data_IF_770408028933
#
_entry.id   IF_770408028933
#
_cell.length_a   1.000
_cell.length_b   1.000
_cell.length_c   1.000
_cell.angle_alpha   90.00
_cell.angle_beta   90.00
_cell.angle_gamma   90.00
#
_symmetry.space_group_name_H-M   'P 1'
#
loop_
_entity.id
_entity.type
_entity.pdbx_description
1 polymer ?
#
# COMPACT_ATOMS: atom_id res chain seq x y z
N UNK A 1 -35.53 -5.76 -8.50
CA UNK A 1 -35.12 -4.56 -7.89
C UNK A 1 -33.50 -4.73 -7.73
N UNK A 2 -32.64 -4.03 -7.74
CA UNK A 2 -31.37 -3.99 -7.85
C UNK A 2 -30.73 -3.50 -6.49
N UNK A 3 -30.95 -4.93 -6.09
CA UNK A 3 -30.25 -4.69 -4.08
C UNK A 3 -29.23 -4.90 -3.87
N UNK A 4 -28.52 -5.40 -4.99
CA UNK A 4 -26.99 -6.04 -5.03
C UNK A 4 -26.01 -4.76 -5.41
N UNK A 5 -26.35 -3.61 -6.11
CA UNK A 5 -25.63 -2.89 -6.72
C UNK A 5 -25.35 -1.14 -5.37
N UNK A 6 -25.81 -1.63 -4.57
CA UNK A 6 -25.96 -0.51 -3.43
C UNK A 6 -25.70 -0.62 -1.75
N UNK A 7 -25.83 -2.22 -1.32
CA UNK A 7 -25.77 -2.47 -0.17
C UNK A 7 -24.51 -3.22 0.46
N UNK A 8 -23.74 -2.41 0.85
CA UNK A 8 -22.26 -3.19 1.58
C UNK A 8 -22.77 -4.18 1.80
N UNK A 9 -23.83 -4.51 2.94
CA UNK A 9 -23.90 -5.35 3.86
C UNK A 9 -24.43 -6.89 3.07
N UNK A 10 -25.12 -6.08 1.77
CA UNK A 10 -25.66 -7.65 1.45
C UNK A 10 -24.12 -8.37 0.64
N UNK A 11 -23.44 -7.85 0.18
CA UNK A 11 -22.28 -7.88 -0.51
C UNK A 11 -21.47 -8.84 0.70
N UNK A 12 -21.31 -8.35 1.79
CA UNK A 12 -20.34 -9.05 3.12
C UNK A 12 -21.08 -10.22 3.49
N UNK A 13 -22.56 -9.80 3.65
CA UNK A 13 -23.61 -11.12 3.89
C UNK A 13 -23.79 -12.23 3.07
N UNK A 14 -22.94 -12.17 1.45
CA UNK A 14 -22.81 -13.48 1.10
C UNK A 14 -21.30 -13.67 0.84
N UNK A 15 -20.62 -12.70 0.77
CA UNK A 15 -19.25 -13.48 1.10
C UNK A 15 -18.09 -13.97 2.09
N UNK A 16 -18.82 -13.34 3.68
CA UNK A 16 -18.35 -13.66 4.62
C UNK A 16 -17.99 -15.23 5.08
N UNK A 17 -18.72 -16.00 4.37
CA UNK A 17 -18.35 -17.45 4.18
C UNK A 17 -17.60 -17.92 3.27
N UNK A 18 -17.23 -17.11 2.32
CA UNK A 18 -16.32 -17.69 1.41
C UNK A 18 -14.91 -17.43 1.84
N UNK A 19 -14.24 -17.87 0.80
CA UNK A 19 -12.50 -18.01 1.02
C UNK A 19 -12.18 -18.12 -0.52
N UNK A 20 -13.14 -18.27 -1.64
CA UNK A 20 -12.49 -18.00 -2.82
C UNK A 20 -13.80 -17.33 -3.69
N UNK A 21 -13.76 -16.42 -5.01
CA UNK A 21 -14.00 -16.15 -5.72
C UNK A 21 -14.60 -17.36 -6.62
N UNK A 22 -16.17 -17.70 -6.95
CA UNK A 22 -15.77 -19.16 -7.89
C UNK A 22 -17.19 -18.24 -8.81
N UNK A 23 -17.95 -17.40 -9.08
CA UNK A 23 -18.60 -16.88 -9.99
C UNK A 23 -18.74 -15.36 -10.45
N UNK A 24 -19.25 -14.23 -11.42
CA UNK A 24 -18.84 -12.99 -11.66
C UNK A 24 -20.05 -12.44 -11.25
N UNK A 25 -20.87 -13.03 -10.00
CA UNK A 25 -21.93 -12.53 -8.91
C UNK A 25 -20.95 -12.27 -8.43
N UNK A 26 -20.26 -13.17 -6.96
CA UNK A 26 -19.21 -13.17 -5.96
C UNK A 26 -18.24 -11.88 -6.30
N UNK A 27 -17.34 -11.50 -7.56
CA UNK A 27 -16.65 -10.84 -8.38
C UNK A 27 -17.46 -9.47 -7.84
N UNK A 28 -18.55 -9.13 -8.47
CA UNK A 28 -19.03 -7.80 -8.18
C UNK A 28 -19.60 -7.76 -6.74
N UNK A 29 -19.80 -8.69 -5.89
CA UNK A 29 -20.01 -8.16 -5.05
C UNK A 29 -19.10 -7.91 -3.93
N UNK A 30 -17.81 -8.76 -4.17
CA UNK A 30 -16.31 -8.51 -3.63
C UNK A 30 -16.10 -7.35 -3.79
N UNK A 31 -16.23 -6.47 -5.39
CA UNK A 31 -15.82 -4.92 -5.22
C UNK A 31 -16.42 -4.00 -4.87
N UNK A 32 -18.00 -4.36 -4.93
CA UNK A 32 -18.94 -3.55 -4.29
C UNK A 32 -18.39 -3.19 -2.71
N UNK A 33 -17.86 -4.36 -2.32
CA UNK A 33 -17.17 -4.65 -0.59
C UNK A 33 -16.30 -3.42 -0.41
N UNK A 34 -15.23 -3.85 -1.03
CA UNK A 34 -13.65 -3.01 -1.13
C UNK A 34 -14.18 -1.59 -1.51
N UNK A 35 -15.35 -1.06 -2.52
CA UNK A 35 -15.78 0.44 -2.40
C UNK A 35 -16.32 0.95 -1.46
N UNK A 36 -17.22 0.04 -0.82
CA UNK A 36 -18.68 1.06 0.01
C UNK A 36 -18.36 0.02 1.25
N UNK A 37 -17.99 -0.96 1.84
CA UNK A 37 -17.58 -1.24 2.70
C UNK A 37 -17.01 -1.13 3.76
N UNK A 38 -16.93 -0.62 5.03
CA UNK A 38 -15.99 -0.63 6.14
C UNK A 38 -14.92 -1.86 6.21
N UNK A 39 -13.56 -1.31 7.18
CA UNK A 39 -12.81 -1.98 7.00
C UNK A 39 -13.20 -3.17 7.71
N UNK A 40 -13.78 -3.05 8.93
CA UNK A 40 -14.01 -4.17 9.09
C UNK A 40 -15.12 -5.50 9.32
N UNK A 41 -15.63 -4.93 8.24
CA UNK A 41 -16.22 -6.13 7.14
C UNK A 41 -15.01 -6.38 6.03
N UNK A 42 -14.46 -5.83 5.67
CA UNK A 42 -13.61 -6.20 4.78
C UNK A 42 -12.52 -7.16 5.29
N UNK A 43 -12.04 -6.85 6.70
CA UNK A 43 -11.29 -7.76 7.42
C UNK A 43 -11.42 -9.31 7.57
N UNK A 44 -13.06 -9.04 8.04
CA UNK A 44 -13.81 -10.15 8.34
C UNK A 44 -13.87 -10.95 6.94
N UNK A 45 -13.97 -10.75 5.56
CA UNK A 45 -13.79 -11.89 5.17
C UNK A 45 -12.54 -12.76 4.42
N UNK A 46 -12.39 -13.63 4.43
CA UNK A 46 -11.32 -14.57 4.06
C UNK A 46 -10.78 -15.05 2.65
N UNK A 47 -11.44 -14.14 2.23
CA UNK A 47 -11.00 -13.73 0.25
C UNK A 47 -9.91 -13.35 0.35
N UNK A 48 -9.01 -13.71 -0.03
CA UNK A 48 -7.77 -12.98 -0.20
C UNK A 48 -7.50 -12.32 -1.17
N UNK A 49 -7.14 -11.00 -1.02
CA UNK A 49 -7.43 -9.78 -1.57
C UNK A 49 -6.55 -9.45 -2.43
N UNK A 50 -6.75 -9.24 -4.24
CA UNK A 50 -5.49 -8.66 -4.80
C UNK A 50 -4.51 -7.65 -4.67
N UNK A 51 -3.74 -7.07 -5.49
CA UNK A 51 -3.03 -5.95 -5.30
C UNK A 51 -3.86 -4.62 -5.50
N UNK A 52 -4.69 -4.96 -6.47
CA UNK A 52 -5.46 -3.66 -7.28
C UNK A 52 -6.50 -3.52 -6.52
N UNK A 53 -7.07 -4.45 -5.14
CA UNK A 53 -7.91 -4.04 -4.62
C UNK A 53 -7.63 -3.53 -3.18
N UNK A 54 -6.47 -4.04 -2.53
CA UNK A 54 -5.95 -3.23 -1.51
C UNK A 54 -5.04 -1.73 -1.82
N UNK A 55 -5.09 -1.72 -3.28
CA UNK A 55 -4.76 -0.01 -3.42
C UNK A 55 -5.54 0.83 -3.53
N UNK A 56 -6.81 0.24 -3.51
CA UNK A 56 -8.37 0.61 -3.81
C UNK A 56 -8.81 1.21 -2.41
N UNK A 57 -8.63 0.22 -1.25
CA UNK A 57 -8.73 0.21 0.01
C UNK A 57 -7.41 1.55 0.34
N UNK A 58 -6.35 1.54 0.26
CA UNK A 58 -5.49 2.60 0.15
C UNK A 58 -5.98 4.05 -0.47
N UNK A 59 -6.20 4.01 -1.52
CA UNK A 59 -7.09 5.09 -2.02
C UNK A 59 -8.45 5.36 -1.14
N UNK A 60 -9.29 5.03 -0.97
CA UNK A 60 -10.31 4.96 -0.09
C UNK A 60 -9.89 5.88 0.98
N UNK A 61 -9.00 5.20 2.09
CA UNK A 61 -8.71 5.71 3.08
C UNK A 61 -7.75 7.24 2.97
N UNK A 62 -7.22 7.42 1.51
CA UNK A 62 -6.65 8.82 1.97
C UNK A 62 -7.81 9.64 1.22
N UNK A 63 -9.19 9.65 0.79
CA UNK A 63 -9.97 10.14 0.21
C UNK A 63 -10.45 10.93 1.26
N UNK A 64 -10.51 9.92 2.31
CA UNK A 64 -11.06 10.09 3.76
C UNK A 64 -12.97 8.59 3.57
N UNK A 65 -12.41 8.48 2.51
CA UNK A 65 -13.69 7.25 2.84
C UNK A 65 -13.95 5.78 3.50
N UNK A 66 -12.63 5.63 3.79
CA UNK A 66 -12.60 4.66 4.90
C UNK A 66 -11.54 5.02 5.83
N UNK A 67 -11.72 4.46 7.19
CA UNK A 67 -10.88 4.70 8.00
C UNK A 67 -10.30 3.42 8.42
N UNK A 68 -8.74 3.80 8.21
CA UNK A 68 -7.92 2.89 8.98
C UNK A 68 -6.95 3.07 10.18
N UNK A 69 -6.50 1.96 10.92
CA UNK A 69 -5.95 3.29 11.69
C UNK A 69 -4.05 2.57 11.47
N UNK A 70 -2.91 2.91 12.14
CA UNK A 70 -1.85 2.69 11.65
C UNK A 70 -1.59 0.55 11.69
N UNK A 71 -2.37 0.28 12.91
CA UNK A 71 -1.78 -1.28 12.99
C UNK A 71 -2.86 -2.28 11.48
N UNK A 72 -3.78 -1.34 11.40
CA UNK A 72 -4.97 -2.15 10.76
C UNK A 72 -4.23 -2.24 9.09
N UNK A 73 -3.55 -0.66 8.44
CA UNK A 73 -2.82 -0.28 7.26
C UNK A 73 -1.41 -1.21 7.23
N UNK A 74 -0.61 -1.62 8.35
CA UNK A 74 0.09 -2.80 8.36
C UNK A 74 0.17 -3.93 8.16
N UNK A 75 -1.03 -4.18 8.87
CA UNK A 75 -1.95 -5.85 8.43
C UNK A 75 -2.41 -6.47 7.23
N UNK A 76 -2.73 -5.02 6.36
CA UNK A 76 -3.25 -5.00 5.02
C UNK A 76 -1.93 -5.54 4.12
N UNK A 77 -1.00 -4.44 4.33
CA UNK A 77 0.31 -4.77 3.61
C UNK A 77 1.14 -6.12 3.80
N UNK A 78 1.28 -6.41 5.10
CA UNK A 78 1.87 -8.14 5.43
C UNK A 78 1.46 -9.24 5.03
N UNK A 79 -0.21 -8.94 5.09
CA UNK A 79 -1.06 -10.15 5.06
C UNK A 79 -1.45 -10.73 3.39
N UNK A 80 -1.23 -9.49 2.94
CA UNK A 80 -1.55 -9.39 1.13
C UNK A 80 0.12 -9.60 0.46
N UNK A 81 -0.21 -10.55 -0.60
CA UNK A 81 1.12 -10.81 -1.60
C UNK A 81 0.92 -9.20 -2.83
N UNK A 82 2.01 -8.53 -2.34
CA UNK A 82 2.19 -7.29 -3.49
C UNK A 82 3.62 -7.12 -3.77
N UNK A 83 3.57 -6.64 -5.18
CA UNK A 83 4.63 -6.44 -6.03
C UNK A 83 5.42 -5.44 -5.40
N UNK A 84 6.48 -5.31 -6.10
CA UNK A 84 7.34 -4.11 -5.40
C UNK A 84 6.72 -3.01 -6.24
N UNK A 85 6.34 -2.55 -7.36
CA UNK A 85 5.02 -1.64 -7.40
C UNK A 85 3.80 -0.92 -6.90
N UNK A 86 3.36 -2.22 -6.19
CA UNK A 86 1.92 -2.09 -5.33
C UNK A 86 2.67 -1.52 -4.04
N UNK A 87 3.79 -2.21 -3.19
CA UNK A 87 4.28 -1.04 -2.53
C UNK A 87 4.55 0.26 -2.69
N UNK A 88 5.39 0.36 -3.77
CA UNK A 88 5.64 2.13 -3.77
C UNK A 88 4.98 2.57 -4.17
N UNK A 89 3.39 2.21 -4.99
CA UNK A 89 2.37 2.74 -4.86
C UNK A 89 1.69 2.75 -3.02
N UNK A 90 1.64 2.21 -2.53
CA UNK A 90 1.00 2.06 -1.10
C UNK A 90 1.90 3.46 -0.79
N UNK A 91 3.49 3.23 -0.38
CA UNK A 91 3.78 4.17 -0.14
C UNK A 91 3.45 5.57 0.00
N UNK A 92 4.11 5.62 -1.55
CA UNK A 92 3.30 7.39 -2.45
C UNK A 92 2.41 8.03 -1.68
N UNK A 93 0.86 7.35 -1.61
CA UNK A 93 -0.26 7.37 -1.32
C UNK A 93 -0.24 7.92 0.40
N UNK A 94 0.81 7.01 1.08
CA UNK A 94 0.11 6.68 2.52
C UNK A 94 1.41 7.93 3.36
N UNK A 95 2.23 8.63 2.24
CA UNK A 95 3.17 9.75 2.52
C UNK A 95 2.25 10.97 3.38
N UNK A 96 1.36 11.12 2.81
CA UNK A 96 0.36 12.20 2.72
C UNK A 96 -0.77 11.32 4.03
N UNK A 97 -1.23 10.70 4.40
CA UNK A 97 -1.89 9.72 5.18
C UNK A 97 -1.65 9.52 6.73
N UNK A 98 -0.48 8.71 6.82
CA UNK A 98 -0.12 8.47 8.17
C UNK A 98 1.69 9.02 8.51
N UNK A 99 1.55 9.06 9.71
CA UNK A 99 2.70 10.13 10.66
C UNK A 99 3.88 9.61 9.45
N UNK A 100 5.12 10.17 9.15
CA UNK A 100 6.24 9.79 8.72
C UNK A 100 6.68 8.31 9.57
N UNK A 101 7.32 8.60 11.34
CA UNK A 101 7.64 7.40 11.42
C UNK A 101 7.02 6.31 11.61
N UNK A 102 5.36 6.43 11.75
CA UNK A 102 4.51 4.94 11.21
C UNK A 102 4.78 4.55 10.25
N UNK A 103 4.65 5.31 9.12
CA UNK A 103 4.77 4.73 8.16
C UNK A 103 6.62 3.98 7.73
N UNK A 104 7.24 4.76 8.19
CA UNK A 104 8.56 4.19 8.41
C UNK A 104 8.62 2.69 9.34
N UNK A 105 8.03 2.97 10.28
CA UNK A 105 7.91 1.93 10.93
C UNK A 105 7.26 0.41 10.42
N UNK A 106 5.95 0.61 9.50
CA UNK A 106 5.83 -0.51 8.97
C UNK A 106 6.46 -1.02 7.89
N UNK A 107 6.89 -0.07 6.78
CA UNK A 107 7.94 -0.32 5.16
C UNK A 107 8.95 -1.22 6.05
N UNK A 108 9.34 -0.62 7.23
CA UNK A 108 10.94 -1.25 8.04
C UNK A 108 10.85 -2.76 8.50
N UNK A 109 9.77 -3.23 8.91
CA UNK A 109 9.14 -4.56 9.36
C UNK A 109 8.86 -5.22 8.25
N UNK A 110 7.83 -4.44 7.06
CA UNK A 110 7.51 -5.29 5.68
C UNK A 110 8.76 -5.25 4.81
N UNK A 111 9.92 -4.79 4.59
CA UNK A 111 11.05 -5.01 4.22
C UNK A 111 11.87 -6.13 4.77
N UNK A 112 11.82 -6.09 5.89
CA UNK A 112 12.60 -7.88 6.51
C UNK A 112 11.79 -8.84 6.24
N UNK A 113 10.66 -9.06 6.01
CA UNK A 113 10.12 -10.43 5.90
C UNK A 113 9.78 -10.12 4.39
N UNK A 114 9.56 -9.08 3.43
CA UNK A 114 9.23 -9.20 1.55
C UNK A 114 10.21 -7.96 1.03
N UNK A 115 11.39 -8.52 0.38
CA UNK A 115 12.04 -7.91 -0.30
C UNK A 115 11.53 -7.03 -1.13
N UNK A 116 10.31 -7.26 -1.37
CA UNK A 116 9.51 -6.20 -2.61
C UNK A 116 9.11 -5.07 -1.86
N UNK A 117 9.50 -5.00 -0.77
CA UNK A 117 8.78 -3.76 0.26
C UNK A 117 10.21 -2.30 0.30
N UNK A 118 11.63 -3.27 0.20
CA UNK A 118 12.46 -2.55 0.19
C UNK A 118 12.43 -1.02 -1.00
N UNK A 119 12.43 -1.43 -1.74
CA UNK A 119 12.37 0.13 -2.82
C UNK A 119 10.88 0.81 -2.41
N UNK A 120 9.94 0.97 -1.94
CA UNK A 120 9.15 1.50 -0.74
C UNK A 120 9.47 1.99 0.31
N UNK A 121 10.08 1.52 0.75
CA UNK A 121 11.10 2.01 2.15
C UNK A 121 12.00 2.94 1.98
N UNK A 122 13.00 2.75 0.77
CA UNK A 122 13.85 3.60 0.32
C UNK A 122 13.26 4.80 -0.47
N UNK A 123 12.31 4.69 -1.05
CA UNK A 123 11.53 5.69 -1.18
C UNK A 123 10.53 6.69 -0.23
N UNK A 124 10.31 6.14 0.99
CA UNK A 124 9.99 7.23 1.89
C UNK A 124 11.23 7.52 2.50
N UNK A 125 12.10 7.27 2.72
CA UNK A 125 13.29 7.66 3.52
C UNK A 125 13.66 9.02 2.70
N UNK A 126 13.47 8.85 0.87
CA UNK A 126 14.22 9.87 0.47
C UNK A 126 13.11 10.92 0.33
N UNK A 127 12.00 10.88 0.82
CA UNK A 127 10.60 11.62 0.94
C UNK A 127 10.55 12.39 2.01
N UNK A 128 10.75 11.94 3.05
CA UNK A 128 11.27 12.47 4.52
C UNK A 128 12.93 12.98 4.56
N UNK A 129 13.73 13.04 4.03
CA UNK A 129 14.94 13.53 3.74
C UNK A 129 15.51 12.64 4.81
N UNK A 130 15.89 11.38 5.15
CA UNK A 130 16.51 10.60 5.63
C UNK A 130 17.55 10.08 4.84
N UNK A 131 18.33 11.07 4.00
CA UNK A 131 19.13 10.90 3.51
C UNK A 131 20.40 9.99 3.67
N UNK A 132 20.76 10.12 5.41
CA UNK A 132 21.97 9.44 5.31
C UNK A 132 21.41 7.72 5.94
N UNK A 133 20.17 7.25 6.28
CA UNK A 133 19.48 5.94 6.32
C UNK A 133 19.07 5.04 5.14
N UNK A 134 19.04 6.38 4.23
CA UNK A 134 18.38 6.12 2.82
C UNK A 134 19.85 5.43 2.15
N UNK A 135 21.19 6.34 2.08
CA UNK A 135 23.04 5.90 1.76
C UNK A 135 22.82 4.72 2.18
N UNK A 136 23.06 4.76 3.58
CA UNK A 136 23.06 2.95 4.49
C UNK A 136 22.78 1.86 3.66
N UNK A 137 21.13 2.27 3.35
CA UNK A 137 20.92 1.09 2.78
C UNK A 137 20.95 0.80 1.27
N UNK A 138 21.38 1.55 0.63
CA UNK A 138 21.80 1.55 -1.26
C UNK A 138 23.16 1.12 -0.87
N UNK A 139 23.84 1.58 0.06
CA UNK A 139 25.38 0.88 0.18
C UNK A 139 25.70 -1.04 -0.45
N UNK A 140 24.91 -1.18 0.18
CA UNK A 140 24.85 -2.48 0.05
C UNK A 140 24.63 -3.40 -1.16
N UNK A 141 23.27 -2.61 -2.35
CA UNK A 141 23.30 -3.25 -3.48
C UNK A 141 23.46 -2.36 -4.62
N UNK A 142 24.82 -2.22 -5.02
CA UNK A 142 25.50 -1.22 -5.69
C UNK A 142 24.30 -1.33 -7.41
N UNK A 143 23.85 -2.30 -7.99
CA UNK A 143 23.23 -1.94 -9.03
C UNK A 143 21.84 -1.72 -9.17
N UNK A 144 20.74 -2.58 -8.06
CA UNK A 144 19.19 -2.44 -8.04
C UNK A 144 18.71 -1.12 -8.27
N UNK A 145 19.42 0.06 -7.37
CA UNK A 145 18.53 0.90 -6.64
C UNK A 145 19.61 2.56 -7.11
N UNK A 146 19.96 2.61 -8.51
CA UNK A 146 20.83 3.70 -9.44
C UNK A 146 19.64 4.68 -9.57
N UNK A 147 18.52 4.95 -9.30
CA UNK A 147 17.46 5.69 -9.54
C UNK A 147 17.81 6.47 -8.18
N UNK A 148 18.12 5.66 -6.92
CA UNK A 148 17.70 6.44 -5.55
C UNK A 148 19.46 7.05 -5.21
N UNK A 149 20.54 6.15 -5.92
CA UNK A 149 21.63 6.98 -5.63
C UNK A 149 22.08 8.58 -6.83
N UNK A 150 21.40 8.44 -7.97
CA UNK A 150 21.07 9.59 -8.45
C UNK A 150 20.55 10.66 -8.14
N UNK A 151 19.27 10.17 -7.32
CA UNK A 151 18.77 11.39 -6.68
C UNK A 151 19.30 12.15 -5.31
N UNK A 152 19.77 11.17 -4.96
CA UNK A 152 21.11 11.42 -3.39
C UNK A 152 22.22 12.62 -4.23
N UNK A 153 23.14 11.97 -5.04
CA UNK A 153 23.59 13.25 -5.67
C UNK A 153 23.24 14.20 -6.03
N UNK A 154 22.03 14.30 -7.08
CA UNK A 154 21.29 15.80 -6.68
C UNK A 154 21.04 16.76 -5.74
N UNK A 155 20.66 15.74 -4.34
CA UNK A 155 19.71 16.67 -3.44
C UNK A 155 21.43 16.93 -3.13
N UNK A 156 22.63 16.23 -2.83
CA UNK A 156 24.05 16.53 -2.29
C UNK A 156 24.25 18.18 -3.38
N UNK A 157 23.57 18.04 -4.55
CA UNK A 157 24.16 18.91 -5.09
C UNK A 157 22.92 20.50 -4.73
N UNK A 158 22.08 20.12 -3.68
CA UNK A 158 21.28 21.10 -3.64
C UNK A 158 20.33 21.70 -5.12
N UNK A 159 19.89 20.42 -5.81
CA UNK A 159 19.15 20.18 -6.70
C UNK A 159 17.80 19.46 -5.91
N UNK A 160 16.73 21.13 -6.61
CA UNK A 160 15.29 20.14 -6.02
C UNK A 160 14.88 19.30 -7.66
N UNK A 161 15.18 18.18 -7.36
CA UNK A 161 14.36 17.66 -8.40
C UNK A 161 12.49 16.11 -7.34
N UNK A 162 11.83 16.10 -8.40
CA UNK A 162 10.65 15.16 -7.63
C UNK A 162 11.17 13.87 -7.62
N UNK A 163 10.89 13.18 -6.24
CA UNK A 163 10.91 11.91 -6.04
C UNK A 163 10.31 11.06 -7.11
N UNK A 164 8.83 11.21 -7.22
CA UNK A 164 7.85 10.75 -8.09
C UNK A 164 8.02 11.10 -9.74
N UNK A 165 8.96 11.40 -9.67
CA UNK A 165 9.49 11.48 -11.43
C UNK A 165 10.65 10.51 -11.98
N UNK A 166 11.88 10.39 -10.54
CA UNK A 166 12.54 9.85 -10.75
C UNK A 166 12.81 8.28 -10.19
N UNK A 167 11.73 8.12 -9.68
CA UNK A 167 11.51 6.65 -9.28
C UNK A 167 9.75 6.31 -9.35
N UNK A 168 10.05 5.34 -10.50
CA UNK A 168 9.34 4.82 -11.55
C UNK A 168 9.26 2.83 -11.51
#
# INVERSE_FOLDING_TARGET
>A
KNHLKNDANYAYNKLKNLNEIKDEFEEIAFNTLIEKASYEQIKNVKIPKKPSEVLTLIKRFKEGNLELSVAEYEVLLSHNILSEKDYLNAAKLSTKLLNPDAILGIFNKIKNEKSEALRAYLYLLAEFGLLDELREQIHNDDKKFNDFKAFLALREKNIKIDLNQLIQ
#
